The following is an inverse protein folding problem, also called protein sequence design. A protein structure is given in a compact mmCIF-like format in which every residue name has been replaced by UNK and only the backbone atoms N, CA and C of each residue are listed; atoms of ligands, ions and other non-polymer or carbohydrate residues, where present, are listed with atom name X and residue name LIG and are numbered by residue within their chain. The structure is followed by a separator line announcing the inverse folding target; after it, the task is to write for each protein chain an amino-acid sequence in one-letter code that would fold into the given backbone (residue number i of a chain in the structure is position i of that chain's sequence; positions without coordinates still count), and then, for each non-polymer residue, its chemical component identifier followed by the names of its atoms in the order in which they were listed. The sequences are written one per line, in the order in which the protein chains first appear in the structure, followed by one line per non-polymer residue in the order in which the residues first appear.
data_IF_729726420706
#
_entry.id   IF_729726420706
#
_cell.length_a   1.000
_cell.length_b   1.000
_cell.length_c   1.000
_cell.angle_alpha   90.00
_cell.angle_beta   90.00
_cell.angle_gamma   90.00
#
_symmetry.space_group_name_H-M   'P 1'
#
loop_
_entity.id
_entity.type
_entity.pdbx_description
1 polymer ?
#
# COMPACT_ATOMS: atom_id res chain seq x y z
N UNK A 1 -5.65 -1.37 -13.70
CA UNK A 1 -5.31 -2.58 -14.44
C UNK A 1 -5.96 -3.50 -14.33
N UNK A 2 -6.42 -4.58 -15.66
CA UNK A 2 -7.05 -5.37 -15.41
C UNK A 2 -6.19 -6.49 -16.45
N UNK A 3 -5.98 -7.86 -15.96
CA UNK A 3 -5.86 -8.70 -17.08
C UNK A 3 -6.91 -9.30 -17.98
N UNK A 4 -6.72 -9.24 -19.24
CA UNK A 4 -8.05 -9.63 -20.43
C UNK A 4 -8.27 -11.10 -19.35
N UNK A 5 -9.84 -11.01 -19.87
CA UNK A 5 -10.57 -11.58 -18.94
C UNK A 5 -10.70 -13.10 -19.74
N UNK A 6 -9.64 -13.71 -20.92
CA UNK A 6 -9.73 -15.20 -21.22
C UNK A 6 -8.73 -15.80 -20.69
N UNK A 7 -7.01 -14.85 -20.79
CA UNK A 7 -5.98 -15.45 -19.45
C UNK A 7 -6.61 -15.39 -18.16
N UNK A 8 -7.57 -14.66 -17.62
CA UNK A 8 -8.23 -15.45 -16.39
C UNK A 8 -9.16 -16.65 -16.01
N UNK A 9 -9.35 -16.61 -17.37
CA UNK A 9 -10.48 -17.88 -17.44
C UNK A 9 -10.28 -19.33 -17.56
N UNK A 10 -8.68 -18.89 -18.39
CA UNK A 10 -7.61 -20.13 -19.00
C UNK A 10 -7.15 -20.36 -17.56
N UNK A 11 -6.29 -19.02 -16.96
CA UNK A 11 -5.90 -19.54 -15.41
C UNK A 11 -6.89 -19.79 -14.58
N UNK A 12 -7.99 -19.73 -13.87
CA UNK A 12 -8.90 -20.04 -13.40
C UNK A 12 -9.10 -21.40 -13.43
N UNK A 13 -9.29 -21.73 -14.88
CA UNK A 13 -9.78 -23.29 -15.17
C UNK A 13 -8.38 -24.46 -14.67
N UNK A 14 -7.25 -23.73 -15.11
CA UNK A 14 -6.11 -24.65 -14.56
C UNK A 14 -5.68 -24.59 -12.79
N UNK A 15 -5.97 -23.71 -12.22
CA UNK A 15 -5.87 -23.70 -10.54
C UNK A 15 -7.29 -24.65 -10.09
N UNK A 16 -8.09 -24.16 -10.74
CA UNK A 16 -9.74 -24.42 -9.99
C UNK A 16 -10.45 -25.29 -9.94
N UNK A 17 -9.50 -26.18 -10.99
CA UNK A 17 -10.11 -27.56 -11.26
C UNK A 17 -11.77 -27.69 -11.37
N UNK A 18 -12.56 -28.78 -11.03
CA UNK A 18 -14.32 -28.74 -11.04
C UNK A 18 -14.87 -27.57 -10.35
N UNK A 19 -14.55 -26.67 -9.69
CA UNK A 19 -14.68 -25.43 -8.83
C UNK A 19 -15.67 -24.50 -9.77
N UNK A 20 -16.66 -24.54 -9.67
CA UNK A 20 -17.80 -23.77 -10.09
C UNK A 20 -17.22 -22.00 -9.81
N UNK A 21 -17.60 -21.35 -11.04
CA UNK A 21 -17.36 -19.87 -10.56
C UNK A 21 -18.35 -19.24 -9.24
N UNK A 22 -19.22 -19.95 -9.26
CA UNK A 22 -20.02 -19.17 -8.17
C UNK A 22 -19.78 -19.45 -7.15
N UNK A 23 -19.00 -20.97 -6.41
CA UNK A 23 -18.36 -21.00 -5.28
C UNK A 23 -17.05 -20.27 -5.31
N UNK A 24 -16.25 -20.09 -6.45
CA UNK A 24 -14.73 -19.26 -6.45
C UNK A 24 -15.17 -17.90 -5.98
N UNK A 25 -16.33 -16.84 -6.35
CA UNK A 25 -16.90 -16.03 -5.95
C UNK A 25 -17.27 -15.73 -4.57
N UNK A 26 -18.14 -16.91 -4.14
CA UNK A 26 -18.43 -16.92 -2.47
C UNK A 26 -16.75 -16.96 -1.62
N UNK A 27 -15.82 -17.57 -2.21
CA UNK A 27 -14.75 -17.97 -1.56
C UNK A 27 -14.18 -16.53 -1.46
N UNK A 28 -13.95 -15.95 -2.74
CA UNK A 28 -13.19 -14.64 -3.04
C UNK A 28 -13.93 -13.49 -2.07
N UNK A 29 -15.28 -13.75 -1.73
CA UNK A 29 -15.62 -12.54 -1.29
C UNK A 29 -16.46 -11.38 -1.89
N UNK A 30 -16.40 -12.12 -3.65
CA UNK A 30 -16.83 -11.56 -4.81
C UNK A 30 -17.89 -11.74 -5.03
N UNK A 31 -19.00 -9.93 -5.30
CA UNK A 31 -20.23 -10.40 -5.82
C UNK A 31 -20.23 -10.79 -7.67
N UNK A 32 -21.37 -12.34 -7.56
CA UNK A 32 -21.29 -12.86 -9.14
C UNK A 32 -21.53 -11.70 -10.15
N UNK A 33 -22.10 -11.20 -9.67
CA UNK A 33 -22.66 -9.63 -10.61
C UNK A 33 -21.57 -9.00 -11.28
N UNK A 34 -20.64 -9.05 -10.09
CA UNK A 34 -18.72 -8.02 -10.26
C UNK A 34 -18.38 -8.74 -11.31
N UNK A 35 -18.45 -9.89 -10.86
CA UNK A 35 -17.34 -10.57 -11.74
C UNK A 35 -17.49 -10.47 -13.30
N UNK A 36 -18.92 -11.06 -13.34
CA UNK A 36 -19.62 -11.61 -14.62
C UNK A 36 -19.72 -10.37 -15.56
N UNK A 37 -19.71 -8.78 -14.81
CA UNK A 37 -19.93 -7.63 -15.51
C UNK A 37 -18.27 -7.45 -16.13
N UNK A 38 -17.03 -8.07 -15.18
CA UNK A 38 -15.80 -7.54 -15.65
C UNK A 38 -15.46 -8.67 -16.92
N UNK A 39 -15.83 -9.82 -16.93
CA UNK A 39 -16.03 -10.92 -18.27
C UNK A 39 -16.44 -10.27 -19.14
N UNK A 40 -17.75 -10.25 -19.00
CA UNK A 40 -18.40 -9.07 -20.37
C UNK A 40 -17.34 -7.72 -21.01
N UNK A 41 -17.14 -7.39 -19.97
CA UNK A 41 -16.12 -6.00 -20.27
C UNK A 41 -15.00 -6.63 -21.04
N UNK A 42 -14.32 -7.72 -21.16
CA UNK A 42 -13.24 -8.57 -21.39
C UNK A 42 -12.13 -8.03 -20.36
N UNK A 43 -12.57 -7.89 -19.34
CA UNK A 43 -11.25 -6.99 -18.51
C UNK A 43 -11.43 -7.59 -17.05
N UNK A 44 -10.52 -8.36 -16.29
CA UNK A 44 -10.60 -8.60 -14.77
C UNK A 44 -9.70 -7.81 -13.69
N UNK A 45 -10.05 -7.31 -12.55
CA UNK A 45 -9.37 -6.03 -11.97
C UNK A 45 -8.46 -7.01 -11.38
N UNK A 46 -7.42 -6.53 -11.15
CA UNK A 46 -5.73 -6.87 -10.24
C UNK A 46 -6.48 -7.37 -9.23
N UNK A 47 -7.52 -6.51 -8.34
CA UNK A 47 -7.80 -7.04 -6.89
C UNK A 47 -8.98 -8.51 -6.98
N UNK A 48 -9.42 -8.53 -8.14
CA UNK A 48 -10.49 -9.63 -8.48
C UNK A 48 -9.39 -11.21 -8.32
N UNK A 49 -8.08 -10.59 -9.46
CA UNK A 49 -7.65 -12.40 -9.40
C UNK A 49 -6.58 -12.46 -7.58
N UNK A 50 -6.21 -11.32 -6.89
CA UNK A 50 -5.99 -11.58 -5.81
C UNK A 50 -6.68 -11.99 -4.60
N UNK A 51 -8.21 -11.40 -4.75
CA UNK A 51 -8.76 -11.98 -3.79
C UNK A 51 -9.11 -13.13 -4.27
N UNK A 52 -9.30 -14.08 -5.71
CA UNK A 52 -9.27 -15.40 -6.12
C UNK A 52 -7.98 -15.99 -5.52
N UNK A 53 -6.92 -15.77 -5.57
CA UNK A 53 -5.76 -16.19 -5.50
C UNK A 53 -5.77 -16.89 -3.86
N UNK A 54 -5.84 -15.72 -3.16
CA UNK A 54 -6.26 -15.69 -1.41
C UNK A 54 -7.21 -16.94 -0.91
N UNK A 55 -8.54 -16.86 -2.02
CA UNK A 55 -9.24 -17.86 -1.41
C UNK A 55 -9.26 -19.16 -2.05
N UNK A 56 -7.99 -19.65 -2.42
CA UNK A 56 -7.89 -21.06 -3.03
C UNK A 56 -6.16 -21.08 -2.76
N UNK A 57 -5.71 -20.80 -1.44
CA UNK A 57 -4.35 -20.31 -0.79
C UNK A 57 -3.71 -20.36 -1.90
N UNK A 58 -3.36 -19.72 -2.70
CA UNK A 58 -2.41 -19.22 -3.76
C UNK A 58 -1.20 -18.49 -3.32
N UNK A 59 -0.30 -18.23 -3.67
CA UNK A 59 0.65 -16.89 -3.41
C UNK A 59 0.40 -16.02 -4.64
N UNK A 60 -0.38 -14.64 -3.88
CA UNK A 60 -0.76 -13.84 -4.89
C UNK A 60 0.42 -13.72 -6.08
N UNK A 61 1.39 -13.06 -5.17
CA UNK A 61 2.68 -12.30 -6.36
C UNK A 61 3.00 -13.46 -7.78
N UNK A 62 3.25 -15.01 -7.07
CA UNK A 62 3.60 -15.68 -7.97
C UNK A 62 1.90 -16.05 -9.09
N UNK A 63 0.98 -15.64 -8.88
CA UNK A 63 -0.42 -15.32 -9.66
C UNK A 63 -0.23 -14.55 -10.84
N UNK A 64 0.11 -13.86 -10.08
CA UNK A 64 0.19 -12.37 -10.80
C UNK A 64 1.14 -12.10 -11.70
N UNK A 65 2.19 -12.79 -12.07
CA UNK A 65 3.49 -13.05 -12.92
C UNK A 65 2.99 -13.93 -13.85
N UNK A 66 1.94 -14.93 -13.36
CA UNK A 66 1.33 -15.65 -14.77
C UNK A 66 0.89 -14.43 -15.94
N UNK A 67 0.07 -13.52 -15.62
CA UNK A 67 -0.22 -12.57 -16.15
C UNK A 67 0.69 -11.46 -17.26
N UNK A 68 0.34 -10.88 -18.35
CA UNK A 68 0.99 -9.93 -19.37
C UNK A 68 1.17 -8.89 -18.72
N UNK A 69 2.24 -8.53 -18.47
CA UNK A 69 2.67 -6.85 -18.15
C UNK A 69 3.23 -6.85 -16.17
N UNK A 70 3.42 -7.87 -15.72
CA UNK A 70 3.46 -8.77 -14.65
C UNK A 70 4.52 -9.38 -14.49
N UNK A 71 4.92 -10.05 -15.63
CA UNK A 71 5.82 -11.51 -15.29
C UNK A 71 6.97 -11.45 -14.90
N UNK A 72 7.43 -9.83 -14.40
CA UNK A 72 8.43 -9.95 -13.74
C UNK A 72 8.33 -9.47 -11.89
N UNK A 73 7.25 -9.71 -11.45
CA UNK A 73 6.93 -9.33 -10.15
C UNK A 73 7.84 -10.21 -9.40
N UNK A 74 7.79 -11.72 -9.62
CA UNK A 74 8.07 -12.55 -9.00
C UNK A 74 9.35 -12.16 -8.60
N UNK A 75 10.51 -11.97 -10.14
CA UNK A 75 11.83 -11.62 -10.20
C UNK A 75 12.07 -10.62 -9.48
N UNK A 76 10.88 -9.67 -9.12
CA UNK A 76 11.66 -8.27 -9.01
C UNK A 76 11.02 -8.11 -7.37
N UNK A 77 10.89 -8.82 -7.11
CA UNK A 77 10.86 -9.32 -5.07
C UNK A 77 12.31 -8.90 -4.36
N UNK A 78 12.29 -7.78 -3.74
CA UNK A 78 13.02 -7.69 -2.89
C UNK A 78 13.08 -7.17 -1.92
N UNK A 79 13.48 -7.68 -0.66
CA UNK A 79 13.20 -7.11 0.77
C UNK A 79 13.46 -5.49 0.79
N UNK A 80 12.75 -5.04 1.38
CA UNK A 80 12.26 -3.13 1.72
C UNK A 80 13.22 -2.74 2.28
N UNK A 81 14.12 -1.87 1.84
CA UNK A 81 14.87 -0.94 2.58
C UNK A 81 14.23 -0.78 4.03
N UNK A 82 15.22 -0.39 4.96
CA UNK A 82 14.99 0.39 6.19
C UNK A 82 14.06 1.79 6.11
N UNK A 83 14.27 2.45 4.63
CA UNK A 83 13.17 3.50 5.07
C UNK A 83 12.17 2.80 4.37
N UNK A 84 11.60 1.80 3.70
CA UNK A 84 10.50 1.56 3.32
C UNK A 84 10.08 0.72 4.76
N UNK A 85 10.78 0.08 5.41
CA UNK A 85 10.23 -0.42 6.42
C UNK A 85 9.77 0.64 7.63
N UNK A 86 10.56 1.72 7.72
CA UNK A 86 10.21 3.02 8.89
C UNK A 86 8.71 3.82 8.06
N UNK A 87 8.38 3.79 6.69
CA UNK A 87 7.53 4.10 6.05
C UNK A 87 6.02 3.52 6.30
N UNK A 88 6.04 2.39 6.58
CA UNK A 88 5.26 1.23 6.89
C UNK A 88 4.59 1.60 8.53
N UNK A 89 5.32 2.61 9.16
CA UNK A 89 5.02 2.67 10.50
C UNK A 89 4.41 3.78 10.78
N UNK A 90 2.75 3.64 11.43
CA UNK A 90 1.96 4.57 11.89
C UNK A 90 2.37 5.69 12.69
N UNK A 91 2.18 6.87 12.88
CA UNK A 91 2.84 7.67 13.35
C UNK A 91 1.99 7.62 14.83
N UNK A 92 1.08 7.07 15.04
CA UNK A 92 0.76 6.47 16.34
C UNK A 92 1.44 5.47 17.37
N UNK A 93 2.28 4.78 16.43
CA UNK A 93 3.00 4.00 16.90
C UNK A 93 4.94 4.39 16.90
N UNK A 94 5.06 5.28 15.89
CA UNK A 94 6.06 5.77 16.18
C UNK A 94 6.47 6.50 17.40
N UNK A 95 5.31 7.56 17.47
CA UNK A 95 5.21 8.23 19.02
C UNK A 95 5.38 7.22 20.05
N UNK A 96 4.18 6.18 20.58
CA UNK A 96 4.34 5.35 21.22
C UNK A 96 5.87 4.59 21.66
N UNK A 97 6.55 4.37 20.45
CA UNK A 97 8.08 3.70 20.64
C UNK A 97 8.86 4.70 21.43
N UNK A 98 8.61 5.86 21.04
CA UNK A 98 9.47 7.27 21.40
C UNK A 98 9.03 6.99 23.50
N UNK A 99 7.72 7.47 23.20
CA UNK A 99 7.59 7.57 24.70
C UNK A 99 7.80 6.13 25.56
N UNK A 100 7.80 5.10 25.03
CA UNK A 100 8.51 4.14 25.90
C UNK A 100 9.84 3.75 26.02
N UNK A 101 10.89 4.27 25.21
CA UNK A 101 12.34 4.71 25.08
C UNK A 101 12.31 5.30 26.28
N UNK A 102 11.75 6.83 26.15
CA UNK A 102 11.73 7.49 27.28
C UNK A 102 11.64 7.67 28.37
N UNK A 103 10.66 6.70 28.72
CA UNK A 103 10.35 6.66 29.92
C UNK A 103 11.03 5.15 30.50
N UNK A 104 11.01 3.93 29.58
CA UNK A 104 12.22 3.53 29.77
C UNK A 104 14.06 4.05 30.53
N UNK A 105 14.43 4.79 29.60
CA UNK A 105 15.55 5.67 30.50
C UNK A 105 15.22 6.57 31.55
N UNK A 106 14.34 6.88 31.67
CA UNK A 106 14.13 7.61 33.08
C UNK A 106 13.96 6.75 34.18
N UNK A 107 13.12 5.08 34.17
CA UNK A 107 13.04 4.67 35.00
C UNK A 107 14.33 3.20 35.03
N UNK A 108 15.35 3.45 34.30
CA UNK A 108 16.21 2.44 34.53
C UNK A 108 15.85 1.17 33.90
N UNK A 109 14.66 1.11 33.02
CA UNK A 109 14.31 -0.62 32.73
C UNK A 109 14.32 -0.84 31.23
N UNK A 110 14.14 -1.73 30.59
CA UNK A 110 13.88 -2.72 29.53
C UNK A 110 12.70 -1.04 28.78
N UNK A 111 13.03 -1.33 27.26
CA UNK A 111 11.42 -1.07 26.95
C UNK A 111 11.03 -1.89 26.84
N UNK A 112 9.45 -1.95 26.61
CA UNK A 112 8.38 -2.24 26.16
C UNK A 112 8.75 -3.30 24.75
N UNK A 113 8.02 -4.19 24.61
CA UNK A 113 7.58 -5.14 23.07
C UNK A 113 6.96 -3.77 22.83
N UNK A 114 7.73 -3.89 21.24
CA UNK A 114 6.50 -2.71 19.71
C UNK A 114 5.54 -4.16 19.53
N UNK A 115 4.68 -3.65 19.75
CA UNK A 115 3.32 -4.14 19.43
C UNK A 115 2.63 -3.36 18.18
N UNK A 116 3.03 -3.25 16.89
CA UNK A 116 2.56 -2.14 15.72
C UNK A 116 1.24 -2.72 15.33
N UNK A 117 0.05 -1.05 15.24
CA UNK A 117 -1.05 -1.56 14.22
C UNK A 117 -0.70 -2.28 13.08
N UNK A 118 -2.20 -2.40 12.52
CA UNK A 118 -1.56 -2.78 11.05
C UNK A 118 -1.02 -2.12 9.76
N UNK A 119 -0.56 -3.08 8.61
CA UNK A 119 0.36 -2.10 7.88
C UNK A 119 -0.27 -1.63 7.37
N UNK A 120 -0.98 -1.17 6.61
CA UNK A 120 -1.87 0.13 5.74
C UNK A 120 -2.43 0.96 6.78
N UNK A 121 -2.23 1.84 7.27
CA UNK A 121 -2.29 3.34 7.37
C UNK A 121 -2.73 4.41 6.54
N UNK A 122 -3.70 5.60 7.04
CA UNK A 122 -3.71 6.51 6.36
C UNK A 122 -2.90 7.44 5.51
N UNK A 123 -1.40 7.08 5.84
CA UNK A 123 -0.54 7.91 5.09
C UNK A 123 0.34 6.73 4.40
N UNK A 124 -0.04 5.51 4.29
CA UNK A 124 1.17 4.53 4.02
C UNK A 124 1.84 4.73 2.36
N UNK A 125 0.76 4.88 1.48
CA UNK A 125 0.95 5.61 0.13
C UNK A 125 2.20 6.88 0.34
N UNK A 126 1.92 7.78 1.15
CA UNK A 126 2.39 8.90 1.01
C UNK A 126 4.08 9.12 1.68
N UNK A 127 3.53 8.24 2.53
CA UNK A 127 4.96 7.75 3.63
C UNK A 127 5.84 6.95 2.50
N UNK A 128 5.36 5.79 2.12
CA UNK A 128 6.13 4.83 1.39
C UNK A 128 7.07 5.92 -0.05
N UNK A 129 6.32 6.67 -1.14
CA UNK A 129 6.88 7.28 -2.08
C UNK A 129 7.85 8.19 -1.64
N UNK A 130 7.69 9.19 -0.41
CA UNK A 130 8.55 9.98 0.39
C UNK A 130 9.85 9.40 0.32
N UNK A 131 9.79 7.88 1.16
CA UNK A 131 11.21 7.05 1.45
C UNK A 131 11.54 6.75 0.63
N UNK A 132 11.23 6.38 -0.50
CA UNK A 132 11.69 5.85 -2.16
C UNK A 132 11.87 6.90 -2.79
N UNK A 133 11.67 8.23 -3.44
CA UNK A 133 11.49 9.13 -3.98
C UNK A 133 13.29 9.36 -4.32
N UNK A 134 13.39 9.42 -4.60
CA UNK A 134 15.35 9.75 -5.44
C UNK A 134 15.38 11.54 -5.72
N UNK A 135 13.87 11.78 -6.37
CA UNK A 135 14.14 13.55 -6.52
C UNK A 135 12.90 13.68 -7.00
N UNK A 136 12.16 13.08 -8.21
CA UNK A 136 11.58 13.53 -9.06
C UNK A 136 10.53 12.59 -9.53
N UNK A 137 10.80 11.21 -8.83
CA UNK A 137 9.71 10.06 -8.90
C UNK A 137 8.38 10.09 -8.96
N UNK A 138 7.77 10.87 -8.63
CA UNK A 138 6.29 11.39 -8.62
C UNK A 138 5.82 12.23 -10.34
N UNK A 139 6.99 13.04 -10.82
CA UNK A 139 7.05 13.62 -11.93
C UNK A 139 7.44 12.21 -12.94
N UNK A 140 8.25 11.83 -13.07
CA UNK A 140 8.68 10.44 -13.44
C UNK A 140 7.48 9.40 -13.90
N UNK A 141 7.02 8.59 -12.84
CA UNK A 141 5.99 7.76 -13.09
C UNK A 141 4.25 8.55 -13.51
N UNK A 142 4.18 10.07 -12.88
CA UNK A 142 3.13 10.40 -13.83
C UNK A 142 3.22 10.35 -15.32
N UNK A 143 4.70 10.91 -15.81
CA UNK A 143 4.71 11.26 -17.18
C UNK A 143 4.95 9.73 -17.60
N UNK A 144 5.45 8.90 -17.22
CA UNK A 144 5.33 7.12 -17.99
C UNK A 144 3.58 6.47 -17.61
N UNK A 145 3.02 6.91 -17.08
CA UNK A 145 1.39 6.52 -16.65
C UNK A 145 0.93 7.54 -17.95
N UNK A 146 1.53 8.58 -18.03
CA UNK A 146 0.58 9.48 -19.07
C UNK A 146 -0.78 9.87 -18.43
N UNK A 147 -0.25 10.21 -17.18
CA UNK A 147 -1.61 10.69 -16.47
C UNK A 147 -1.26 12.51 -15.88
N UNK A 148 -2.07 13.08 -15.94
CA UNK A 148 -2.03 14.35 -15.01
C UNK A 148 -1.01 14.48 -13.76
N UNK A 149 -0.69 15.09 -13.66
CA UNK A 149 0.49 15.10 -12.25
C UNK A 149 -0.56 15.37 -11.13
N UNK A 150 -1.63 16.12 -11.07
CA UNK A 150 -2.74 16.63 -10.35
C UNK A 150 -3.31 15.16 -10.02
N UNK A 151 -3.78 14.66 -10.95
CA UNK A 151 -4.52 13.04 -10.85
C UNK A 151 -4.05 12.19 -9.43
N UNK A 152 -2.22 12.19 -10.33
CA UNK A 152 -1.67 11.58 -9.31
C UNK A 152 -1.43 12.02 -7.74
N UNK A 153 -1.06 13.23 -7.83
CA UNK A 153 -1.11 14.00 -6.22
C UNK A 153 -2.68 13.39 -5.72
N UNK A 154 -3.62 13.79 -6.51
CA UNK A 154 -5.20 13.42 -5.68
C UNK A 154 -5.03 11.94 -5.23
N UNK A 155 -4.58 10.82 -5.82
CA UNK A 155 -4.66 9.23 -5.66
C UNK A 155 -3.83 9.08 -4.36
N UNK A 156 -2.65 9.97 -4.60
CA UNK A 156 -1.77 9.83 -3.15
C UNK A 156 -1.92 10.83 -1.64
N UNK A 157 -2.52 11.73 -2.06
CA UNK A 157 -3.72 12.47 -1.00
C UNK A 157 -4.78 11.77 -0.32
N UNK A 158 -5.08 10.63 -1.20
CA UNK A 158 -6.39 9.84 -0.98
C UNK A 158 -5.87 8.93 -0.51
N UNK A 159 -4.80 8.17 -0.55
CA UNK A 159 -3.89 7.24 0.15
C UNK A 159 -4.49 6.20 -1.14
N UNK A 160 -4.97 6.08 -2.37
CA UNK A 160 -5.34 5.22 -3.05
C UNK A 160 -5.32 4.64 -4.54
N UNK A 161 -3.04 4.81 -4.40
CA UNK A 161 -2.47 4.82 -5.70
C UNK A 161 -2.85 3.61 -5.85
N UNK A 162 -3.27 3.40 -7.49
CA UNK A 162 -3.45 1.74 -7.57
C UNK A 162 -2.04 1.37 -8.10
N UNK A 163 -2.40 -0.36 -7.87
CA UNK A 163 -1.17 -1.49 -8.22
C UNK A 163 -0.26 -0.93 -9.06
N UNK A 164 -0.96 -0.34 -10.49
CA UNK A 164 -0.10 -0.14 -11.48
C UNK A 164 1.03 0.95 -11.08
N UNK A 165 0.72 1.50 -10.93
CA UNK A 165 1.53 2.88 -10.22
C UNK A 165 2.13 2.92 -9.14
N UNK A 166 2.51 1.76 -8.23
CA UNK A 166 2.63 1.63 -6.79
C UNK A 166 3.91 0.46 -7.82
N UNK A 167 3.77 -0.32 -8.45
CA UNK A 167 4.57 -0.95 -9.57
C UNK A 167 5.74 0.13 -10.17
N UNK A 168 4.85 0.39 -11.09
CA UNK A 168 5.94 1.65 -11.82
C UNK A 168 6.33 2.61 -10.81
N UNK A 169 5.94 3.01 -9.55
CA UNK A 169 6.93 4.02 -8.81
C UNK A 169 8.59 3.29 -7.89
N UNK A 170 8.18 1.33 -8.18
CA UNK A 170 9.05 0.59 -7.43
C UNK A 170 9.88 0.83 -8.66
N UNK A 171 9.83 0.10 -9.73
CA UNK A 171 10.66 0.58 -10.90
C UNK A 171 11.21 1.65 -11.08
N UNK A 172 10.87 2.61 -11.16
CA UNK A 172 12.08 3.72 -11.13
C UNK A 172 12.59 4.19 -9.82
N UNK A 173 12.35 3.84 -8.78
CA UNK A 173 13.33 3.84 -7.49
C UNK A 173 13.89 2.89 -7.15
N UNK A 174 13.97 1.55 -8.26
CA UNK A 174 14.86 0.69 -8.05
C UNK A 174 14.61 -0.46 -7.03
N UNK A 175 13.31 -0.27 -5.91
CA UNK A 175 13.27 -1.06 -4.99
C UNK A 175 12.53 -2.53 -5.47
N UNK A 176 12.08 -3.21 -4.49
CA UNK A 176 11.17 -4.18 -4.77
C UNK A 176 9.80 -4.23 -5.12
N UNK A 177 9.93 -4.72 -6.48
CA UNK A 177 8.42 -4.42 -7.00
C UNK A 177 7.10 -4.75 -6.42
N UNK A 178 7.00 -5.30 -4.97
CA UNK A 178 6.05 -5.64 -4.63
C UNK A 178 5.83 -4.71 -3.02
N UNK A 179 6.98 -4.19 -2.84
CA UNK A 179 6.95 -3.01 -1.42
C UNK A 179 5.87 -1.63 -1.67
N UNK A 180 5.73 -1.20 -2.51
CA UNK A 180 4.76 -0.58 -3.13
C UNK A 180 2.96 -0.71 -2.96
N UNK A 181 3.12 -2.50 -3.12
CA UNK A 181 1.45 -3.22 -3.08
C UNK A 181 1.59 -3.29 -1.68
N UNK A 182 2.66 -3.24 -1.14
CA UNK A 182 2.29 -3.33 0.55
C UNK A 182 1.87 -1.80 1.33
N UNK A 183 2.49 -0.94 0.77
CA UNK A 183 2.18 0.50 1.26
C UNK A 183 0.81 0.79 0.59
N UNK A 184 -0.02 0.36 -0.31
CA UNK A 184 -1.56 0.70 -0.81
C UNK A 184 -2.55 -0.40 -0.04
N UNK A 185 -2.19 -1.21 0.84
CA UNK A 185 -3.01 -2.63 1.16
C UNK A 185 -3.35 -3.70 0.36
N UNK A 186 -2.74 -3.43 -0.82
CA UNK A 186 -3.27 -4.51 -1.60
C UNK A 186 -2.51 -5.99 -1.33
N UNK A 187 -1.30 -5.65 -0.78
CA UNK A 187 -0.46 -6.71 -0.28
C UNK A 187 -0.34 -6.90 1.02
N UNK A 188 -0.28 -7.97 1.53
CA UNK A 188 0.06 -8.07 3.09
C UNK A 188 1.47 -7.90 2.80
N UNK A 189 2.29 -7.90 4.07
CA UNK A 189 3.95 -7.56 4.36
C UNK A 189 4.36 -9.42 3.53
N UNK A 190 3.42 -10.09 4.12
CA UNK A 190 4.14 -11.85 3.84
C UNK A 190 3.74 -11.98 2.47
N UNK A 191 3.04 -11.62 1.85
CA UNK A 191 2.37 -11.85 0.52
C UNK A 191 3.74 -11.48 -0.28
N UNK A 192 4.12 -10.04 0.24
CA UNK A 192 5.00 -9.64 -0.50
C UNK A 192 6.52 -9.85 -0.28
N UNK A 193 6.91 -11.24 0.51
CA UNK A 193 8.14 -11.56 0.68
C UNK A 193 9.20 -11.06 1.63
N UNK A 194 8.22 -9.95 2.67
CA UNK A 194 8.61 -9.37 3.82
C UNK A 194 9.19 -10.70 5.06
N UNK A 195 10.27 -10.77 5.60
CA UNK A 195 10.73 -11.10 6.61
C UNK A 195 9.71 -10.72 8.03
N UNK A 196 9.51 -11.69 8.54
CA UNK A 196 8.17 -11.06 9.74
C UNK A 196 8.88 -10.73 10.93
N UNK A 197 8.53 -9.14 11.36
CA UNK A 197 9.52 -8.60 12.25
C UNK A 197 10.42 -7.51 11.72
N UNK A 198 10.44 -7.39 10.86
CA UNK A 198 11.11 -6.55 9.91
C UNK A 198 10.75 -5.30 10.28
N UNK A 199 9.65 -4.79 10.23
CA UNK A 199 9.23 -3.55 10.50
C UNK A 199 9.59 -2.99 12.34
N UNK A 200 9.39 -4.00 13.34
CA UNK A 200 9.30 -4.20 14.75
C UNK A 200 11.14 -3.71 14.91
N UNK A 201 11.91 -4.62 14.01
CA UNK A 201 12.99 -4.70 13.94
C UNK A 201 14.19 -3.23 14.03
N UNK A 202 13.54 -2.68 12.62
CA UNK A 202 13.70 -1.49 11.74
C UNK A 202 13.75 -0.32 12.91
N UNK A 203 12.36 -0.48 13.63
CA UNK A 203 12.15 0.85 14.17
C UNK A 203 12.90 0.35 15.67
N UNK A 204 13.23 -0.60 15.99
CA UNK A 204 14.25 -1.02 17.42
C UNK A 204 15.14 -0.38 16.87
N UNK A 205 16.15 -0.92 15.86
CA UNK A 205 17.28 -0.99 15.11
C UNK A 205 17.72 0.71 15.00
N UNK A 206 16.40 1.27 14.48
CA UNK A 206 16.76 2.78 14.17
C UNK A 206 17.11 3.80 15.91
N UNK A 207 18.02 4.46 15.65
CA UNK A 207 18.22 5.79 17.02
C UNK A 207 17.39 6.47 17.13
N UNK A 208 17.10 6.73 18.80
CA UNK A 208 16.14 7.65 19.47
C UNK A 208 16.00 9.07 18.85
N UNK A 209 17.08 9.65 18.48
CA UNK A 209 17.23 10.87 17.88
C UNK A 209 16.77 10.70 16.34
N UNK A 210 17.15 9.48 15.43
CA UNK A 210 16.30 9.82 14.10
C UNK A 210 14.93 9.59 14.36
N UNK A 211 14.50 8.65 15.21
CA UNK A 211 13.12 8.48 15.23
C UNK A 211 12.57 9.84 16.06
N UNK A 212 13.05 10.53 16.56
CA UNK A 212 12.29 12.23 16.96
C UNK A 212 12.29 13.11 15.63
N UNK A 213 13.46 13.04 15.01
CA UNK A 213 13.62 13.67 13.72
C UNK A 213 12.57 13.38 12.33
N UNK A 214 12.46 11.97 12.31
CA UNK A 214 11.13 10.65 11.42
C UNK A 214 9.94 11.85 12.01
N UNK A 215 9.77 11.73 13.66
CA UNK A 215 8.32 11.84 13.93
C UNK A 215 8.27 13.24 13.99
N UNK A 216 8.90 14.63 13.87
CA UNK A 216 8.61 15.73 14.03
C UNK A 216 8.63 16.37 12.16
N UNK A 217 8.79 15.57 11.48
CA UNK A 217 9.19 15.74 9.79
C UNK A 217 7.22 15.13 9.94
N UNK A 218 7.15 14.14 10.28
CA UNK A 218 5.50 13.26 9.91
C UNK A 218 4.60 14.51 10.31
N UNK A 219 4.68 15.19 11.62
CA UNK A 219 4.11 15.58 12.50
C UNK A 219 3.68 16.88 11.58
N UNK A 220 5.03 17.75 11.00
CA UNK A 220 5.02 18.66 10.23
C UNK A 220 3.78 19.19 8.99
N UNK A 221 4.32 17.59 8.09
CA UNK A 221 3.32 17.24 6.87
C UNK A 221 2.08 17.29 7.72
N UNK A 222 1.59 16.28 8.71
CA UNK A 222 0.27 16.35 9.14
C UNK A 222 -0.60 17.38 9.64
N UNK A 223 -0.21 18.09 10.06
CA UNK A 223 -0.49 20.03 10.61
C UNK A 223 -0.61 20.54 9.68
N UNK A 224 0.02 20.45 8.54
CA UNK A 224 -0.45 21.29 6.99
C UNK A 224 -1.57 20.60 6.39
N UNK A 225 -1.64 18.86 6.48
CA UNK A 225 -2.76 18.17 5.92
C UNK A 225 -4.24 19.05 6.78
N UNK A 226 -3.95 18.56 8.17
CA UNK A 226 -5.44 19.01 9.19
C UNK A 226 -5.76 20.23 8.58
N UNK A 227 -4.68 21.26 8.91
CA UNK A 227 -5.18 23.00 8.94
C UNK A 227 -6.11 22.91 7.73
N UNK A 228 -5.47 22.63 6.03
CA UNK A 228 -5.78 23.02 5.17
C UNK A 228 -7.75 22.01 5.27
N UNK A 229 -7.74 20.40 5.36
CA UNK A 229 -9.22 20.04 6.30
C UNK A 229 -9.92 21.25 6.73
N UNK A 230 -9.54 21.65 7.70
CA UNK A 230 -10.27 22.27 8.82
C UNK A 230 -10.73 23.75 7.58
N UNK A 231 -9.95 24.24 7.28
CA UNK A 231 -10.42 25.37 5.99
C UNK A 231 -11.64 25.03 4.87
N UNK A 232 -11.00 24.37 4.49
CA UNK A 232 -11.81 23.19 3.39
C UNK A 232 -13.60 23.03 4.14
N UNK A 233 -13.64 22.65 5.30
CA UNK A 233 -14.65 22.67 5.63
C UNK A 233 -15.26 23.76 6.30
N UNK A 234 -14.41 25.12 6.92
CA UNK A 234 -15.09 26.16 7.44
C UNK A 234 -15.83 27.10 5.77
N UNK A 235 -15.44 26.82 4.78
CA UNK A 235 -15.35 27.21 3.61
C UNK A 235 -16.88 26.23 3.07
N UNK A 236 -17.02 25.16 2.98
CA UNK A 236 -18.21 24.44 2.94
C UNK A 236 -19.29 24.77 3.97
N UNK A 237 -19.21 25.12 5.20
CA UNK A 237 -20.50 25.66 5.84
C UNK A 237 -20.34 26.95 5.77
N UNK A 238 -19.63 27.77 5.62
CA UNK A 238 -20.33 28.94 4.93
C UNK A 238 -20.79 29.59 4.04
N UNK A 239 -20.89 28.57 3.08
CA UNK A 239 -21.71 28.54 1.13
C UNK A 239 -23.07 27.58 1.95
N UNK A 240 -23.14 27.04 2.55
CA UNK A 240 -24.70 26.30 3.41
C UNK A 240 -25.40 27.64 4.26
N UNK A 241 -24.37 28.20 5.07
CA UNK A 241 -25.47 29.39 5.77
C UNK A 241 -25.48 30.60 4.52
N UNK A 242 -25.01 30.52 3.71
CA UNK A 242 -25.46 31.87 2.88
C UNK A 242 -26.28 31.42 1.75
N UNK A 243 -26.74 30.07 1.97
CA UNK A 243 -27.82 29.70 0.86
C UNK A 243 -29.07 29.37 1.89
N UNK A 244 -29.54 29.49 2.62
CA UNK A 244 -30.81 29.23 3.72
C UNK A 244 -31.00 30.23 4.20
#
# INVERSE_FOLDING_TARGET
MTVPAKFFLQWLSSVAGATTQAAVCRAAGIKRSTLAQQLVRGRVSLATVAAVSRSLDLPVVATLSEFPHFEDLSSGMKPPTEAELLSQISDADLLQEILNRNGAAENLTAPLPVQLSPGHHKSSVRAWLDAVDSSDLRVKVARQAAIAPQNLSAQISANRLTAELAIASARIAEVGLTNGLVSTGFLSPTEAGWVPGSRENALRGTPTSSLVSLASHRLDILSRILRRSEEDSAAVQSVWENLG
#
